data_IF_419457969377
#
_entry.id   IF_419457969377
#
_cell.length_a   1.000
_cell.length_b   1.000
_cell.length_c   1.000
_cell.angle_alpha   90.00
_cell.angle_beta   90.00
_cell.angle_gamma   90.00
#
_symmetry.space_group_name_H-M   'P 1'
#
loop_
_entity.id
_entity.type
_entity.pdbx_description
1 polymer ?
#
# COMPACT_ATOMS: atom_id res chain seq x y z
N UNK A 1 -12.40 33.48 5.19
CA UNK A 1 -13.27 32.17 5.15
C UNK A 1 -13.06 31.09 4.78
N UNK A 2 -12.96 30.44 6.40
CA UNK A 2 -12.63 29.47 6.27
C UNK A 2 -13.07 27.90 4.92
N UNK A 3 -12.38 27.52 4.07
CA UNK A 3 -12.81 26.61 3.10
C UNK A 3 -12.51 25.25 3.68
N UNK A 4 -13.82 24.96 4.08
CA UNK A 4 -13.94 23.16 4.15
C UNK A 4 -14.20 22.69 3.24
N UNK A 5 -13.04 21.87 3.08
CA UNK A 5 -12.88 20.94 1.85
C UNK A 5 -13.31 19.82 2.17
N UNK A 6 -14.61 19.12 1.67
CA UNK A 6 -15.07 17.82 1.73
C UNK A 6 -14.34 16.85 0.68
N UNK A 7 -13.75 16.05 1.32
CA UNK A 7 -12.94 14.32 1.33
C UNK A 7 -14.28 13.72 0.80
N UNK A 8 -14.41 13.43 -0.42
CA UNK A 8 -14.98 12.24 -0.93
C UNK A 8 -14.39 11.06 -0.66
N UNK A 9 -15.04 10.06 -0.02
CA UNK A 9 -14.27 8.75 -0.03
C UNK A 9 -14.12 8.01 -0.99
N UNK A 10 -12.96 7.13 -1.34
CA UNK A 10 -12.76 6.10 -2.56
C UNK A 10 -13.52 5.11 -2.26
N UNK A 11 -14.59 4.72 -3.80
CA UNK A 11 -15.47 3.55 -3.98
C UNK A 11 -14.77 2.94 -4.35
N UNK A 12 -15.36 1.13 -4.11
CA UNK A 12 -14.64 0.22 -4.15
C UNK A 12 -15.44 -0.27 -5.11
N UNK A 13 -15.06 -0.81 -6.33
CA UNK A 13 -15.62 -1.40 -7.38
C UNK A 13 -16.05 -2.80 -7.20
N UNK A 14 -17.31 -3.71 -7.14
CA UNK A 14 -17.76 -4.76 -7.16
C UNK A 14 -16.71 -5.63 -8.27
N UNK A 15 -16.32 -6.72 -8.43
CA UNK A 15 -15.61 -7.26 -9.74
C UNK A 15 -16.78 -7.65 -10.25
N UNK A 16 -18.16 -8.29 -9.83
CA UNK A 16 -19.29 -8.50 -10.89
C UNK A 16 -19.29 -7.81 -11.83
N UNK A 17 -19.53 -6.17 -11.35
CA UNK A 17 -19.70 -4.92 -11.84
C UNK A 17 -18.77 -4.98 -12.98
N UNK A 18 -18.12 -4.90 -12.92
CA UNK A 18 -16.43 -5.02 -13.87
C UNK A 18 -16.77 -5.72 -14.87
N UNK A 19 -16.83 -6.84 -14.16
CA UNK A 19 -16.70 -7.89 -15.60
C UNK A 19 -18.24 -7.68 -16.17
N UNK A 20 -19.31 -7.59 -15.82
CA UNK A 20 -20.81 -7.19 -16.68
C UNK A 20 -20.30 -6.27 -17.68
N UNK A 21 -20.06 -5.28 -17.03
CA UNK A 21 -19.71 -3.71 -17.89
C UNK A 21 -18.12 -3.78 -19.34
N UNK A 22 -17.73 -5.17 -18.66
CA UNK A 22 -16.64 -5.65 -19.60
C UNK A 22 -17.37 -5.92 -21.19
N UNK A 23 -17.64 -6.97 -20.71
CA UNK A 23 -18.67 -8.32 -21.79
C UNK A 23 -19.74 -7.12 -22.08
N UNK A 24 -20.63 -6.39 -21.70
CA UNK A 24 -21.42 -5.55 -22.43
C UNK A 24 -20.95 -4.38 -23.23
N UNK A 25 -19.41 -3.63 -23.29
CA UNK A 25 -18.53 -3.11 -24.34
C UNK A 25 -17.66 -4.27 -25.19
N UNK A 26 -17.51 -5.56 -24.73
CA UNK A 26 -16.84 -6.09 -25.82
C UNK A 26 -17.60 -7.19 -26.51
N UNK A 27 -18.39 -7.29 -26.34
CA UNK A 27 -19.95 -8.45 -26.57
C UNK A 27 -20.61 -7.89 -27.53
N UNK A 28 -21.44 -6.49 -26.97
CA UNK A 28 -22.86 -5.55 -27.32
C UNK A 28 -22.21 -4.47 -27.85
N UNK A 29 -20.95 -4.20 -27.85
CA UNK A 29 -20.26 -3.08 -28.56
C UNK A 29 -20.50 -1.41 -28.36
N UNK A 30 -21.19 -1.64 -26.91
CA UNK A 30 -21.72 0.09 -26.28
C UNK A 30 -20.31 1.10 -26.05
N UNK A 31 -21.47 2.06 -26.15
CA UNK A 31 -19.50 3.19 -26.09
C UNK A 31 -19.63 2.87 -24.41
N UNK A 32 -17.93 3.38 -24.02
CA UNK A 32 -17.44 2.60 -22.79
C UNK A 32 -17.98 3.91 -22.18
N UNK A 33 -18.34 4.80 -21.90
CA UNK A 33 -18.65 6.60 -21.36
C UNK A 33 -20.16 5.82 -21.54
N UNK A 34 -20.77 5.53 -21.53
CA UNK A 34 -22.42 5.07 -20.99
C UNK A 34 -22.01 4.00 -20.01
N UNK A 35 -21.59 2.73 -20.70
CA UNK A 35 -21.65 1.91 -19.72
C UNK A 35 -20.44 1.87 -18.61
N UNK A 36 -19.78 2.87 -18.46
CA UNK A 36 -19.35 3.41 -17.19
C UNK A 36 -19.78 4.03 -16.01
N UNK A 37 -20.93 4.80 -16.44
CA UNK A 37 -22.06 5.67 -15.59
C UNK A 37 -22.81 4.36 -15.47
N UNK A 38 -23.11 3.72 -16.36
CA UNK A 38 -24.41 2.24 -16.26
C UNK A 38 -24.21 1.96 -14.64
N UNK A 39 -23.00 1.51 -14.91
CA UNK A 39 -22.62 0.40 -13.64
C UNK A 39 -21.88 1.19 -12.43
N UNK A 40 -22.10 2.24 -12.47
CA UNK A 40 -21.45 3.22 -11.99
C UNK A 40 -19.57 3.31 -11.06
N UNK A 41 -18.50 2.64 -12.49
CA UNK A 41 -17.12 3.05 -12.77
C UNK A 41 -16.56 3.56 -13.12
N UNK A 42 -15.51 4.21 -12.96
CA UNK A 42 -14.74 4.83 -13.51
C UNK A 42 -14.66 4.46 -15.02
N UNK A 43 -14.18 5.55 -15.78
CA UNK A 43 -14.04 4.94 -17.17
C UNK A 43 -12.80 4.52 -17.45
N UNK A 44 -11.67 5.09 -16.43
CA UNK A 44 -10.12 4.49 -17.23
C UNK A 44 -10.39 3.29 -16.11
N UNK A 45 -10.63 3.14 -15.05
CA UNK A 45 -10.73 1.76 -14.72
C UNK A 45 -11.42 0.46 -15.44
N UNK A 46 -12.54 1.19 -16.22
CA UNK A 46 -13.41 0.13 -17.42
C UNK A 46 -12.13 -0.17 -18.18
N UNK A 47 -11.61 1.15 -18.62
CA UNK A 47 -10.66 1.04 -20.14
C UNK A 47 -9.62 0.16 -19.79
N UNK A 48 -9.16 0.02 -18.14
CA UNK A 48 -7.61 -0.35 -17.91
C UNK A 48 -8.19 -2.26 -18.03
N UNK A 49 -10.08 -2.82 -17.57
CA UNK A 49 -10.05 -3.97 -17.55
C UNK A 49 -10.59 -4.19 -19.20
N UNK A 50 -11.03 -3.43 -19.93
CA UNK A 50 -11.20 -3.93 -21.15
C UNK A 50 -9.74 -4.36 -21.95
N UNK A 51 -8.37 -3.60 -21.91
CA UNK A 51 -7.39 -3.70 -22.14
C UNK A 51 -6.94 -5.08 -21.20
N UNK A 52 -7.03 -5.60 -20.39
CA UNK A 52 -6.60 -6.90 -19.64
C UNK A 52 -7.42 -7.92 -20.69
N UNK A 53 -8.78 -7.81 -20.58
CA UNK A 53 -9.70 -9.09 -21.05
C UNK A 53 -9.22 -9.02 -23.18
N UNK A 54 -8.79 -7.99 -23.54
CA UNK A 54 -8.34 -8.31 -24.84
C UNK A 54 -7.05 -8.96 -24.56
N UNK A 55 -6.08 -8.92 -23.97
CA UNK A 55 -4.90 -9.55 -24.36
C UNK A 55 -5.14 -10.95 -23.49
N UNK A 56 -5.72 -11.02 -22.14
CA UNK A 56 -6.21 -12.46 -21.59
C UNK A 56 -7.39 -12.41 -21.61
N UNK A 57 -8.14 -13.53 -22.19
CA UNK A 57 -9.15 -14.04 -21.94
C UNK A 57 -9.92 -14.41 -20.55
N UNK A 58 -8.72 -14.84 -20.07
CA UNK A 58 -9.43 -15.84 -18.85
C UNK A 58 -9.09 -14.52 -17.91
N UNK A 59 -9.12 -13.54 -17.64
CA UNK A 59 -9.50 -12.27 -16.63
C UNK A 59 -9.85 -12.57 -15.34
N UNK A 60 -9.29 -12.40 -14.23
CA UNK A 60 -9.78 -12.48 -12.92
C UNK A 60 -9.90 -10.53 -13.13
N UNK A 61 -11.02 -10.34 -12.82
CA UNK A 61 -11.31 -9.01 -12.66
C UNK A 61 -10.98 -8.28 -11.15
N UNK A 62 -9.89 -9.04 -10.86
CA UNK A 62 -9.22 -8.16 -9.39
C UNK A 62 -8.51 -7.33 -9.40
N UNK A 63 -7.99 -6.39 -8.46
CA UNK A 63 -6.70 -5.99 -8.71
C UNK A 63 -5.90 -6.45 -9.08
N UNK A 64 -4.47 -6.31 -9.58
CA UNK A 64 -3.18 -7.31 -9.52
C UNK A 64 -2.25 -6.58 -8.32
N UNK A 65 -2.84 -5.99 -6.99
CA UNK A 65 -1.80 -5.63 -6.20
C UNK A 65 -3.34 -5.91 -4.64
N UNK A 66 -2.27 -6.41 -3.69
CA UNK A 66 -2.65 -6.36 -2.30
C UNK A 66 -2.36 -5.29 -1.68
N UNK A 67 -3.33 -4.25 -0.94
CA UNK A 67 -3.02 -3.12 -0.15
C UNK A 67 -3.01 -2.82 1.20
N UNK A 68 -1.71 -2.46 1.66
CA UNK A 68 -1.60 -2.20 3.13
C UNK A 68 -0.82 -3.69 3.47
N UNK A 69 -0.04 -4.33 2.50
CA UNK A 69 0.80 -5.78 3.34
C UNK A 69 1.89 -5.20 3.47
N UNK A 70 2.46 -5.84 4.81
CA UNK A 70 3.51 -5.84 5.22
C UNK A 70 4.27 -6.56 5.22
N UNK A 71 4.01 -7.76 5.58
CA UNK A 71 4.61 -9.21 5.26
C UNK A 71 4.08 -9.72 3.89
N UNK A 72 5.13 -10.86 3.37
CA UNK A 72 4.58 -11.40 2.35
C UNK A 72 3.52 -12.84 2.81
N UNK A 73 2.93 -13.24 2.09
CA UNK A 73 2.30 -14.47 2.68
C UNK A 73 3.06 -15.88 3.49
N UNK A 74 4.33 -15.98 2.76
CA UNK A 74 5.16 -16.89 3.71
C UNK A 74 5.50 -16.72 4.88
N UNK A 75 6.11 -14.85 4.75
CA UNK A 75 6.58 -14.61 5.81
C UNK A 75 5.66 -14.55 6.82
N UNK A 76 4.13 -14.04 6.47
CA UNK A 76 3.06 -14.42 7.83
C UNK A 76 2.60 -15.43 8.11
N UNK A 77 3.01 -16.39 7.46
CA UNK A 77 2.58 -17.52 7.94
C UNK A 77 3.78 -18.21 8.64
N UNK A 78 5.09 -17.94 8.48
CA UNK A 78 6.28 -18.63 9.65
C UNK A 78 6.49 -17.60 10.72
N UNK A 79 5.43 -16.45 10.81
CA UNK A 79 5.10 -15.19 12.08
C UNK A 79 3.84 -16.15 12.82
N UNK A 80 2.97 -16.42 12.26
CA UNK A 80 2.07 -17.20 12.89
C UNK A 80 2.11 -18.41 13.60
N UNK A 81 3.42 -19.30 12.74
CA UNK A 81 3.78 -20.43 13.40
C UNK A 81 4.61 -19.99 14.27
N UNK A 82 5.34 -19.40 14.49
CA UNK A 82 6.38 -18.90 15.40
C UNK A 82 5.85 -18.68 16.64
N UNK A 83 4.41 -17.80 16.45
CA UNK A 83 3.58 -16.95 17.44
C UNK A 83 2.77 -17.99 18.54
N UNK A 84 2.10 -19.00 17.45
CA UNK A 84 1.55 -19.83 17.96
C UNK A 84 2.63 -21.19 19.03
N UNK A 85 3.74 -21.35 18.43
CA UNK A 85 4.81 -22.04 19.00
C UNK A 85 5.34 -21.24 20.30
N UNK A 86 5.33 -20.10 20.68
CA UNK A 86 5.60 -19.29 22.00
C UNK A 86 3.98 -19.30 22.74
N UNK A 87 3.41 -19.33 22.29
CA UNK A 87 2.34 -19.53 23.10
C UNK A 87 1.82 -20.46 23.43
N UNK A 88 1.98 -21.44 23.20
CA UNK A 88 1.97 -23.44 23.43
C UNK A 88 3.14 -23.26 24.80
N UNK A 89 4.64 -23.00 24.43
CA UNK A 89 5.38 -22.83 25.67
C UNK A 89 5.29 -22.12 26.74
N UNK A 90 4.93 -20.49 26.45
CA UNK A 90 3.96 -19.76 27.49
C UNK A 90 2.78 -20.29 28.49
N UNK A 91 1.79 -21.13 27.87
CA UNK A 91 0.98 -21.50 28.42
C UNK A 91 1.56 -23.07 29.64
N UNK A 92 2.45 -23.54 29.16
CA UNK A 92 3.43 -25.05 29.88
C UNK A 92 4.29 -23.88 30.77
N UNK A 93 4.78 -22.75 30.98
CA UNK A 93 5.64 -22.04 31.82
C UNK A 93 4.94 -21.32 32.47
N UNK A 94 3.69 -20.76 32.26
CA UNK A 94 3.05 -19.93 33.71
C UNK A 94 2.43 -21.02 34.59
N UNK A 95 2.31 -22.41 34.49
CA UNK A 95 2.01 -23.42 35.28
C UNK A 95 3.52 -23.50 36.14
N UNK A 96 4.63 -23.12 35.69
CA UNK A 96 5.95 -23.07 36.41
C UNK A 96 7.05 -22.04 37.21
N UNK A 97 6.50 -20.44 36.33
CA UNK A 97 6.56 -19.32 36.73
C UNK A 97 5.75 -18.55 37.84
N UNK A 98 4.90 -19.33 38.35
CA UNK A 98 4.31 -19.05 39.43
C UNK A 98 5.23 -18.90 40.92
N UNK A 99 6.25 -19.82 40.36
CA UNK A 99 7.13 -20.02 41.69
C UNK A 99 8.69 -19.42 41.59
N UNK A 100 8.95 -18.62 40.97
CA UNK A 100 10.59 -18.41 40.53
C UNK A 100 10.51 -16.88 40.10
N UNK A 101 9.84 -15.80 40.16
CA UNK A 101 9.90 -14.32 39.53
C UNK A 101 10.23 -13.57 41.17
N UNK A 102 11.48 -13.31 41.21
CA UNK A 102 12.08 -12.15 42.38
C UNK A 102 13.36 -12.10 41.95
N UNK A 103 14.61 -12.21 40.97
CA UNK A 103 15.65 -12.38 41.06
C UNK A 103 16.36 -11.74 40.10
N UNK A 104 15.77 -11.66 38.97
CA UNK A 104 16.50 -11.30 37.90
C UNK A 104 16.48 -10.04 37.10
N UNK A 105 15.98 -8.84 37.75
CA UNK A 105 15.27 -7.62 37.22
C UNK A 105 16.90 -6.18 36.98
N UNK A 106 17.59 -6.40 37.65
CA UNK A 106 18.81 -5.04 37.62
C UNK A 106 19.79 -5.33 37.19
N UNK A 107 19.95 -6.19 35.95
CA UNK A 107 21.52 -5.70 35.18
C UNK A 107 21.29 -5.03 33.87
N UNK A 108 20.35 -4.43 33.68
CA UNK A 108 20.01 -3.48 32.38
C UNK A 108 19.73 -2.42 31.80
N UNK A 109 19.99 -2.21 32.66
CA UNK A 109 19.86 -0.33 32.70
C UNK A 109 21.34 0.38 32.70
N UNK A 110 22.04 -0.34 33.19
CA UNK A 110 23.73 0.11 33.04
C UNK A 110 24.43 0.49 31.55
N UNK A 111 23.47 -0.28 30.72
CA UNK A 111 24.48 -0.22 29.59
C UNK A 111 23.47 0.68 28.16
N UNK A 112 22.56 1.15 28.34
CA UNK A 112 21.98 2.09 27.75
C UNK A 112 22.53 3.93 27.90
N UNK A 113 23.46 4.18 28.76
CA UNK A 113 23.69 5.66 29.15
C UNK A 113 25.13 5.74 28.13
N UNK A 114 25.81 4.67 27.71
CA UNK A 114 27.52 4.81 27.01
C UNK A 114 27.38 4.85 25.70
N UNK A 115 25.63 4.68 24.76
CA UNK A 115 26.07 5.08 23.44
C UNK A 115 25.95 6.13 22.80
N UNK A 116 25.31 7.78 23.65
CA UNK A 116 24.74 8.34 23.13
C UNK A 116 25.79 9.96 23.37
N UNK A 117 27.44 9.48 23.43
CA UNK A 117 28.29 10.46 23.61
C UNK A 117 29.50 10.56 22.36
N UNK A 118 28.93 9.59 21.33
CA UNK A 118 29.95 10.03 19.72
C UNK A 118 28.94 10.50 18.75
N UNK A 119 27.90 11.40 18.79
CA UNK A 119 26.86 11.84 18.03
C UNK A 119 27.52 13.26 17.52
N UNK A 120 28.81 13.08 16.39
CA UNK A 120 29.33 14.46 16.15
C UNK A 120 28.15 15.07 15.61
N UNK A 121 27.46 15.98 15.93
CA UNK A 121 26.50 16.88 14.95
C UNK A 121 27.38 17.52 13.99
N UNK A 122 27.06 16.94 12.93
CA UNK A 122 27.30 16.83 11.27
C UNK A 122 25.84 17.93 10.78
N UNK A 123 26.49 18.90 10.12
CA UNK A 123 25.31 19.81 9.63
C UNK A 123 24.88 19.31 8.40
N UNK A 124 23.67 18.87 8.29
CA UNK A 124 23.22 18.46 6.83
C UNK A 124 24.20 18.38 5.29
N UNK A 125 23.81 19.75 5.33
CA UNK A 125 24.61 19.68 3.91
C UNK A 125 26.14 19.29 3.96
N UNK A 126 27.01 18.70 5.22
CA UNK A 126 27.93 17.92 5.68
C UNK A 126 28.41 16.52 4.65
N UNK A 127 26.69 15.79 5.01
CA UNK A 127 27.04 14.53 4.94
C UNK A 127 25.81 14.21 3.46
N UNK A 128 25.62 15.22 2.84
CA UNK A 128 24.49 15.14 1.21
C UNK A 128 26.07 14.63 0.56
N UNK A 129 25.34 13.45 -0.41
CA UNK A 129 26.55 12.60 -0.97
C UNK A 129 26.45 13.80 -2.84
N UNK A 130 25.21 14.68 -2.87
CA UNK A 130 25.35 15.53 -3.86
C UNK A 130 24.94 16.58 -3.17
N UNK A 131 25.52 17.69 -4.79
CA UNK A 131 25.02 19.06 -4.11
C UNK A 131 23.81 19.65 -4.20
N UNK A 132 22.98 20.59 -3.63
CA UNK A 132 21.67 21.09 -3.53
C UNK A 132 21.53 21.43 -5.21
N UNK A 133 20.04 20.83 -5.59
CA UNK A 133 19.90 20.92 -7.13
C UNK A 133 19.58 22.29 -6.93
N UNK A 134 19.64 22.99 -8.47
CA UNK A 134 18.99 24.32 -9.05
C UNK A 134 18.02 24.58 -9.03
N UNK A 135 17.04 25.58 -9.17
CA UNK A 135 15.66 25.52 -9.07
C UNK A 135 14.99 25.44 -9.93
N UNK A 136 13.83 24.89 -10.10
CA UNK A 136 13.51 24.48 -11.32
C UNK A 136 12.83 25.74 -12.08
N UNK A 137 13.62 25.66 -13.32
CA UNK A 137 13.14 26.72 -14.37
C UNK A 137 12.04 26.72 -14.51
N UNK A 138 10.84 27.14 -14.44
CA UNK A 138 9.54 27.01 -14.89
C UNK A 138 9.51 27.75 -16.48
N UNK A 139 9.69 26.55 -17.38
CA UNK A 139 9.02 26.48 -18.70
C UNK A 139 7.62 26.60 -18.42
N UNK A 140 7.14 27.89 -19.50
CA UNK A 140 5.53 27.49 -19.61
C UNK A 140 4.68 26.56 -20.03
N UNK A 141 3.88 25.93 -19.98
CA UNK A 141 2.46 24.71 -20.04
C UNK A 141 2.66 25.38 -21.60
N UNK A 142 3.18 23.98 -22.33
CA UNK A 142 2.85 23.47 -23.61
C UNK A 142 1.42 22.98 -23.82
N UNK A 143 0.63 23.97 -25.11
CA UNK A 143 -0.67 23.64 -25.18
C UNK A 143 -0.25 22.72 -26.16
N UNK A 144 -1.74 21.50 -26.24
CA UNK A 144 -1.62 19.98 -26.80
C UNK A 144 -2.30 20.43 -28.30
N UNK A 145 -1.31 20.16 -28.85
CA UNK A 145 -2.24 20.88 -30.66
C UNK A 145 -2.72 18.98 -30.67
N UNK A 146 -3.95 19.08 -31.46
CA UNK A 146 -5.06 18.66 -31.59
C UNK A 146 -4.40 16.79 -31.94
N UNK A 147 -4.62 16.03 -31.60
CA UNK A 147 -4.56 14.54 -32.14
C UNK A 147 -6.24 13.84 -32.81
N UNK A 148 -6.15 13.90 -34.15
CA UNK A 148 -7.77 13.78 -34.57
C UNK A 148 -7.88 12.29 -34.73
N UNK A 149 -8.81 11.66 -34.34
CA UNK A 149 -9.51 10.46 -33.87
C UNK A 149 -9.83 9.36 -34.57
#
# INVERSE_FOLDING_TARGET
MPFKWKCKGRKQNCPEDIRNAVLEVVKEQKKIRTTAKKYDIDKMTLLRYIRKYKNDVNTDFFPNFVTSQMFTKKEENVLAEYLLTLCALNYESHATLASSLQDKAVLNVATLQNRMSSQILRNPEEIRPYPKAPPRINKGKKTQENLEY
#
